data_IF_037907637897
#
_entry.id   IF_037907637897
#
_cell.length_a   1.000
_cell.length_b   1.000
_cell.length_c   1.000
_cell.angle_alpha   90.00
_cell.angle_beta   90.00
_cell.angle_gamma   90.00
#
_symmetry.space_group_name_H-M   'P 1'
#
loop_
_entity.id
_entity.type
_entity.pdbx_description
1 polymer ?
#
# COMPACT_ATOMS: atom_id res chain seq x y z
N UNK A 1 49.17 -32.99 14.57
CA UNK A 1 49.22 -32.21 15.59
C UNK A 1 49.25 -30.83 15.48
N UNK A 2 48.33 -30.64 14.80
CA UNK A 2 47.55 -29.31 14.98
C UNK A 2 46.17 -28.95 14.75
N UNK A 3 45.42 -28.35 15.99
CA UNK A 3 44.19 -27.79 15.97
C UNK A 3 43.95 -25.99 14.63
N UNK A 4 43.11 -26.68 14.00
CA UNK A 4 42.54 -25.54 13.20
C UNK A 4 40.90 -24.99 14.03
N UNK A 5 41.23 -23.81 14.66
CA UNK A 5 40.67 -22.96 15.13
C UNK A 5 39.14 -22.29 14.45
N UNK A 6 37.96 -22.73 14.44
CA UNK A 6 37.22 -21.96 13.72
C UNK A 6 36.95 -20.54 14.51
N UNK A 7 37.24 -19.37 13.36
CA UNK A 7 36.95 -18.41 14.02
C UNK A 7 35.89 -17.63 12.84
N UNK A 8 34.73 -17.39 12.97
CA UNK A 8 34.23 -15.93 13.58
C UNK A 8 34.03 -14.93 12.84
N UNK A 9 32.90 -15.17 11.79
CA UNK A 9 32.74 -13.54 10.60
C UNK A 9 31.73 -12.82 11.90
N UNK A 10 32.48 -12.24 12.31
CA UNK A 10 31.92 -11.05 13.08
C UNK A 10 31.52 -10.15 11.80
N UNK A 11 30.62 -9.99 11.49
CA UNK A 11 29.90 -8.81 10.18
C UNK A 11 29.78 -7.49 11.19
N UNK A 12 30.62 -6.80 11.72
CA UNK A 12 31.08 -5.50 12.15
C UNK A 12 30.20 -4.27 11.52
N UNK A 13 28.61 -4.63 11.52
CA UNK A 13 27.94 -3.12 11.47
C UNK A 13 28.41 -2.07 12.02
N UNK A 14 28.97 -1.20 11.39
CA UNK A 14 29.43 -0.03 11.48
C UNK A 14 27.86 1.38 11.38
N UNK A 15 28.22 1.50 13.45
CA UNK A 15 26.80 2.26 13.09
C UNK A 15 27.00 3.84 12.89
N UNK A 16 26.61 4.39 11.85
CA UNK A 16 25.98 5.69 11.41
C UNK A 16 25.46 5.97 12.60
N UNK A 17 26.07 6.80 13.41
CA UNK A 17 25.11 7.39 14.41
C UNK A 17 24.90 8.71 13.67
N UNK A 18 23.30 8.44 13.14
CA UNK A 18 23.34 10.41 12.69
C UNK A 18 22.68 10.60 14.05
N UNK A 19 23.29 11.42 14.11
CA UNK A 19 23.45 12.77 15.22
C UNK A 19 22.21 13.49 14.93
N UNK A 20 21.54 13.69 15.87
CA UNK A 20 20.26 14.60 16.01
C UNK A 20 20.72 15.62 15.87
N UNK A 21 20.42 16.71 15.16
CA UNK A 21 20.70 18.30 15.53
C UNK A 21 19.77 18.88 16.35
N UNK A 22 20.45 19.00 17.36
CA UNK A 22 19.61 20.03 18.53
C UNK A 22 19.65 21.54 17.84
N UNK A 23 18.38 21.38 17.79
CA UNK A 23 18.34 23.14 17.29
C UNK A 23 18.61 23.88 18.31
N UNK A 24 19.44 24.79 18.62
CA UNK A 24 19.73 25.55 19.24
C UNK A 24 18.24 26.55 19.53
N UNK A 25 17.55 26.69 20.37
CA UNK A 25 16.39 27.63 20.78
C UNK A 25 17.47 28.77 21.00
N UNK A 26 17.46 29.88 20.88
CA UNK A 26 18.06 30.98 21.12
C UNK A 26 17.25 31.83 22.50
N UNK A 27 17.69 32.59 23.80
CA UNK A 27 16.57 33.19 24.49
C UNK A 27 15.60 34.32 24.17
N UNK A 28 14.39 33.69 24.19
CA UNK A 28 13.29 34.97 23.52
C UNK A 28 12.60 34.57 22.83
N UNK A 29 11.98 33.32 21.91
CA UNK A 29 11.04 32.80 22.01
C UNK A 29 9.84 32.73 23.08
N UNK A 30 8.97 33.43 22.89
CA UNK A 30 7.68 33.06 23.84
C UNK A 30 6.99 31.57 23.26
N UNK A 31 7.14 30.76 24.06
CA UNK A 31 7.06 29.07 23.75
C UNK A 31 5.50 28.87 23.32
N UNK A 32 4.94 29.36 22.14
CA UNK A 32 3.76 28.66 21.51
C UNK A 32 3.81 27.54 22.03
N UNK A 33 2.78 27.17 23.03
CA UNK A 33 2.17 25.93 23.28
C UNK A 33 2.17 25.21 22.08
N UNK A 34 2.71 24.50 21.33
CA UNK A 34 2.99 23.49 20.21
C UNK A 34 1.69 22.57 20.85
N UNK A 35 0.31 22.91 20.34
CA UNK A 35 -0.84 22.19 20.69
C UNK A 35 -0.36 20.57 19.45
N UNK A 36 -0.57 19.67 20.44
CA UNK A 36 -0.18 18.36 20.16
C UNK A 36 -1.08 18.00 19.53
N UNK A 37 -0.64 18.70 17.99
CA UNK A 37 -1.92 18.04 16.93
C UNK A 37 -2.30 16.49 17.28
N UNK A 38 -3.18 15.64 17.80
CA UNK A 38 -3.47 14.31 17.20
C UNK A 38 -3.51 14.11 15.88
N UNK A 39 -1.99 13.73 15.53
CA UNK A 39 -1.92 13.45 14.05
C UNK A 39 -1.43 12.29 13.89
N UNK A 40 -1.82 11.69 12.74
CA UNK A 40 -1.41 9.88 12.48
C UNK A 40 -0.73 10.15 10.90
N UNK A 41 0.30 9.52 11.13
CA UNK A 41 0.59 9.21 9.69
C UNK A 41 0.96 7.52 9.47
N UNK A 42 -0.15 7.01 8.04
CA UNK A 42 0.10 6.11 7.82
C UNK A 42 1.18 5.66 6.29
N UNK A 43 1.72 4.68 6.46
CA UNK A 43 3.00 4.18 5.25
C UNK A 43 2.25 3.04 5.02
N UNK A 44 1.74 2.90 3.94
CA UNK A 44 1.12 1.72 3.12
C UNK A 44 2.65 0.65 1.86
N UNK A 45 2.40 -0.23 2.21
CA UNK A 45 3.47 -1.19 1.22
C UNK A 45 3.29 -1.05 -0.19
N UNK A 46 2.10 -0.87 -0.44
CA UNK A 46 1.81 -0.76 -1.75
C UNK A 46 0.63 0.58 -2.32
N UNK A 47 0.63 1.36 -3.34
CA UNK A 47 -0.06 2.34 -3.41
C UNK A 47 -1.58 2.34 -3.69
N UNK A 48 -1.63 0.90 -4.40
CA UNK A 48 -3.66 0.86 -4.06
C UNK A 48 -3.61 0.60 -3.00
N UNK A 49 -3.51 -0.06 -1.83
CA UNK A 49 -3.73 -0.29 -0.32
C UNK A 49 -3.77 1.04 0.45
N UNK A 50 -2.38 1.85 -0.22
CA UNK A 50 -2.65 3.45 0.45
C UNK A 50 -4.21 3.91 0.04
N UNK A 51 -4.37 4.02 -0.96
CA UNK A 51 -5.03 4.68 -1.76
C UNK A 51 -7.06 4.66 -1.15
N UNK A 52 -6.47 3.20 -1.26
CA UNK A 52 -7.78 2.19 -0.16
C UNK A 52 -8.06 2.97 1.27
N UNK A 53 -7.16 3.04 1.83
CA UNK A 53 -7.02 3.33 3.56
C UNK A 53 -7.66 5.22 3.15
N UNK A 54 -6.49 5.94 2.05
CA UNK A 54 -7.21 7.39 2.13
C UNK A 54 -9.18 7.80 2.03
N UNK A 55 -9.68 6.73 0.75
CA UNK A 55 -11.00 6.83 0.40
C UNK A 55 -11.74 6.37 1.38
N UNK A 56 -11.29 5.27 2.25
CA UNK A 56 -11.82 4.94 3.59
C UNK A 56 -12.29 6.40 4.60
N UNK A 57 -10.76 6.92 4.87
CA UNK A 57 -11.19 8.27 5.81
C UNK A 57 -11.76 9.66 5.02
N UNK A 58 -11.76 9.48 3.67
CA UNK A 58 -12.57 10.31 3.31
C UNK A 58 -14.04 10.13 3.55
N UNK A 59 -14.48 8.96 3.22
CA UNK A 59 -15.39 8.41 3.47
C UNK A 59 -16.23 8.94 4.81
N UNK A 60 -15.10 8.53 5.58
CA UNK A 60 -15.38 8.96 7.21
C UNK A 60 -15.52 10.59 7.43
N UNK A 61 -15.15 11.05 6.84
CA UNK A 61 -15.02 12.67 6.86
C UNK A 61 -13.90 13.50 7.40
N UNK A 62 -12.93 12.67 7.40
CA UNK A 62 -11.59 12.91 7.63
C UNK A 62 -10.74 13.07 6.22
N UNK A 63 -10.17 14.50 6.22
CA UNK A 63 -9.26 15.07 4.92
C UNK A 63 -7.84 13.85 5.37
N UNK A 64 -7.70 13.28 4.49
CA UNK A 64 -6.19 12.02 4.45
C UNK A 64 -5.95 12.29 2.90
N UNK A 65 -4.60 13.28 2.89
CA UNK A 65 -4.39 13.60 1.07
C UNK A 65 -3.35 12.11 1.10
N UNK A 66 -2.45 11.39 0.32
CA UNK A 66 -2.46 10.31 0.01
C UNK A 66 -0.95 10.70 -0.95
N UNK A 67 0.07 10.45 -0.43
CA UNK A 67 1.40 11.29 -0.49
C UNK A 67 2.21 10.24 -1.46
N UNK A 68 3.01 10.41 -2.43
CA UNK A 68 3.87 9.33 -3.50
C UNK A 68 5.31 9.63 -3.03
N UNK A 69 5.93 10.80 -2.26
CA UNK A 69 6.93 11.44 -2.38
C UNK A 69 7.14 12.17 -0.98
N UNK A 70 8.52 11.27 0.12
CA UNK A 70 8.06 12.00 1.60
C UNK A 70 8.16 13.71 1.53
N UNK A 71 8.80 14.35 0.62
CA UNK A 71 8.26 15.87 0.47
C UNK A 71 7.36 15.99 -0.32
N UNK A 72 6.16 15.45 -0.45
CA UNK A 72 5.27 16.36 -0.89
C UNK A 72 4.33 16.97 -0.37
N UNK A 73 4.41 18.40 -0.89
CA UNK A 73 3.41 19.73 -0.37
C UNK A 73 1.99 19.22 -0.21
N UNK A 74 1.59 18.94 1.13
CA UNK A 74 0.05 18.51 1.12
C UNK A 74 -0.81 19.86 2.08
N UNK A 75 -2.02 20.01 2.03
CA UNK A 75 -2.64 21.19 3.08
C UNK A 75 -2.67 20.51 3.98
N UNK A 76 -2.76 21.08 5.53
CA UNK A 76 -2.98 21.06 6.60
C UNK A 76 -4.28 19.80 6.71
N UNK A 77 -3.71 18.72 7.63
CA UNK A 77 -4.29 17.40 7.57
C UNK A 77 -4.49 16.85 8.92
N UNK A 78 -5.02 16.03 9.45
CA UNK A 78 -5.02 15.09 10.66
C UNK A 78 -4.62 14.06 10.33
N UNK A 79 -4.48 13.29 9.43
CA UNK A 79 -3.92 12.13 9.05
C UNK A 79 -3.31 12.43 7.65
N UNK A 80 -2.40 11.63 7.08
CA UNK A 80 -1.38 11.77 5.80
C UNK A 80 -1.23 10.43 5.46
N UNK A 81 -1.43 9.83 4.57
CA UNK A 81 -1.60 8.56 4.08
C UNK A 81 -0.13 8.50 2.56
N UNK A 82 0.67 7.53 2.83
CA UNK A 82 1.70 8.01 2.48
C UNK A 82 1.84 6.30 1.50
N UNK A 83 2.74 6.04 0.18
CA UNK A 83 2.35 4.82 -0.55
C UNK A 83 3.49 4.35 -1.19
N UNK A 84 3.93 3.54 -0.22
CA UNK A 84 5.38 2.72 -1.15
C UNK A 84 5.12 1.96 -1.95
N UNK A 85 6.23 1.38 -2.71
CA UNK A 85 6.14 0.51 -3.19
C UNK A 85 7.10 -0.86 -2.30
N UNK A 86 7.06 -0.84 -1.16
CA UNK A 86 7.89 -1.74 -0.05
C UNK A 86 7.31 -3.28 -0.24
N UNK A 87 6.31 -3.59 -0.63
CA UNK A 87 5.75 -5.34 -0.22
C UNK A 87 6.91 -6.05 -0.75
N UNK A 88 7.35 -5.65 -2.00
CA UNK A 88 7.78 -7.17 -2.49
C UNK A 88 9.65 -6.69 -2.45
N UNK A 89 9.72 -5.79 -2.06
CA UNK A 89 11.82 -5.17 -1.98
C UNK A 89 11.88 -5.41 -0.92
N UNK A 90 13.51 -5.45 -0.92
CA UNK A 90 14.70 -6.34 0.33
C UNK A 90 14.09 -5.22 0.80
N UNK A 91 14.62 -5.70 2.55
CA UNK A 91 14.00 -5.23 3.33
C UNK A 91 14.66 -3.98 3.84
N UNK A 92 15.73 -4.21 4.06
CA UNK A 92 16.92 -3.13 4.11
C UNK A 92 16.37 -1.77 2.96
N UNK A 93 15.87 -2.48 2.20
CA UNK A 93 15.24 -0.90 1.55
C UNK A 93 13.87 -0.64 1.61
N UNK A 94 13.46 -1.72 2.17
CA UNK A 94 11.66 -1.17 2.08
C UNK A 94 12.20 -0.67 3.92
N UNK A 95 12.83 -0.74 4.35
CA UNK A 95 13.17 0.15 5.95
C UNK A 95 13.26 1.55 5.43
N UNK A 96 14.99 1.83 4.64
CA UNK A 96 14.88 2.59 3.86
C UNK A 96 13.74 3.98 3.96
N UNK A 97 13.04 3.06 2.55
CA UNK A 97 11.80 3.89 2.43
C UNK A 97 10.39 4.47 3.60
N UNK A 98 10.51 3.40 4.52
CA UNK A 98 9.44 4.22 5.48
C UNK A 98 10.27 5.28 5.99
N UNK A 99 11.28 4.93 6.88
CA UNK A 99 12.48 6.30 7.20
C UNK A 99 12.21 7.72 6.63
N UNK A 100 12.39 6.98 5.40
CA UNK A 100 12.19 8.91 4.09
C UNK A 100 11.04 9.26 4.40
N UNK A 101 10.11 8.47 4.53
CA UNK A 101 8.54 9.12 4.79
C UNK A 101 8.46 9.95 6.02
N UNK A 102 8.76 9.07 7.22
CA UNK A 102 9.00 9.29 8.43
C UNK A 102 9.73 10.73 8.92
N UNK A 103 10.73 11.29 8.09
CA UNK A 103 11.40 12.51 7.91
C UNK A 103 11.26 13.37 7.41
N UNK A 104 10.75 12.66 5.82
CA UNK A 104 9.77 13.90 5.27
C UNK A 104 9.12 14.70 5.46
N UNK A 105 8.65 16.03 5.03
CA UNK A 105 7.81 17.18 5.11
C UNK A 105 6.55 16.83 5.16
N UNK A 106 5.66 15.90 4.20
CA UNK A 106 4.67 15.64 4.44
C UNK A 106 4.07 14.38 5.80
N UNK A 107 4.94 14.10 7.07
CA UNK A 107 4.99 13.08 7.61
C UNK A 107 5.60 13.75 9.26
N UNK A 108 6.51 14.67 8.60
CA UNK A 108 7.27 14.80 10.20
C UNK A 108 6.56 15.59 11.59
N UNK A 109 5.28 16.26 11.06
CA UNK A 109 4.44 16.11 12.33
C UNK A 109 3.48 15.40 12.97
N UNK A 110 3.37 13.76 12.45
CA UNK A 110 2.75 12.96 12.78
C UNK A 110 3.06 12.66 14.09
N UNK A 111 2.06 12.87 15.02
CA UNK A 111 2.68 11.95 16.67
C UNK A 111 2.39 10.74 16.74
N UNK A 112 1.90 9.90 15.81
CA UNK A 112 1.23 8.53 15.59
C UNK A 112 1.65 8.12 14.45
N UNK A 113 2.33 6.74 14.35
CA UNK A 113 2.55 6.21 13.20
C UNK A 113 1.92 4.95 12.88
N UNK A 114 1.37 4.13 11.76
CA UNK A 114 1.14 2.81 11.26
C UNK A 114 1.97 2.68 9.73
N UNK A 115 2.37 1.33 10.65
CA UNK A 115 2.81 0.46 9.00
C UNK A 115 1.64 -0.25 8.39
N UNK A 116 1.57 -0.41 7.09
CA UNK A 116 0.31 -0.73 6.60
C UNK A 116 0.65 -1.94 5.46
N UNK A 117 0.79 -2.98 5.58
CA UNK A 117 0.56 -4.17 5.05
C UNK A 117 -0.71 -4.58 4.28
N UNK A 118 -0.65 -5.47 3.67
CA UNK A 118 -2.33 -5.96 2.71
C UNK A 118 -2.73 -6.48 4.03
N UNK A 119 -3.88 -6.42 3.94
CA UNK A 119 -4.77 -7.25 4.33
C UNK A 119 -4.81 -8.71 4.72
N UNK A 120 -4.25 -9.46 4.09
CA UNK A 120 -3.39 -10.49 4.62
C UNK A 120 -1.61 -11.13 4.78
N UNK A 121 -1.33 -9.57 5.44
CA UNK A 121 -0.09 -9.76 6.01
C UNK A 121 0.87 -10.08 4.27
N UNK A 122 0.73 -10.08 3.26
CA UNK A 122 1.61 -10.70 2.40
C UNK A 122 2.42 -10.32 2.00
N UNK A 123 3.67 -11.46 2.14
CA UNK A 123 5.01 -11.35 2.52
C UNK A 123 5.54 -12.61 2.15
N UNK A 124 7.26 -12.54 2.77
CA UNK A 124 8.21 -13.85 2.53
C UNK A 124 8.43 -13.73 3.63
N UNK A 125 9.09 -15.09 4.26
CA UNK A 125 9.66 -15.35 4.94
C UNK A 125 11.28 -14.67 5.63
N UNK A 126 11.62 -13.99 4.33
CA UNK A 126 12.70 -12.78 4.51
C UNK A 126 11.85 -11.85 4.10
N UNK A 127 10.58 -11.53 4.25
CA UNK A 127 10.22 -9.77 4.22
C UNK A 127 9.99 -9.45 4.69
N UNK A 128 9.55 -8.08 4.76
CA UNK A 128 10.17 -6.76 5.12
C UNK A 128 9.40 -6.04 6.94
N UNK A 129 7.58 -7.29 6.56
CA UNK A 129 7.03 -6.42 7.80
C UNK A 129 7.56 -6.23 9.39
N UNK A 130 8.62 -7.65 9.49
CA UNK A 130 9.16 -7.82 10.58
C UNK A 130 10.51 -6.29 10.94
N UNK A 131 11.38 -6.01 10.17
CA UNK A 131 12.29 -5.64 10.09
C UNK A 131 11.80 -4.43 10.14
N UNK A 132 10.60 -3.52 9.36
CA UNK A 132 10.22 -2.10 9.66
C UNK A 132 9.36 -2.37 10.84
N UNK A 133 8.75 -3.18 11.09
CA UNK A 133 8.25 -2.93 12.82
C UNK A 133 9.48 -2.70 13.80
N UNK A 134 10.31 -3.50 13.46
CA UNK A 134 12.05 -3.54 14.55
C UNK A 134 12.46 -2.09 14.70
N UNK A 135 12.25 -1.66 13.01
CA UNK A 135 13.18 -0.23 12.94
C UNK A 135 12.27 0.61 13.78
N UNK A 136 11.14 0.76 13.03
CA UNK A 136 9.78 1.61 14.36
C UNK A 136 9.26 1.54 15.51
N UNK A 137 10.21 0.47 16.17
CA UNK A 137 9.78 0.18 17.18
C UNK A 137 11.51 0.92 18.07
N UNK A 138 12.50 0.32 17.74
CA UNK A 138 13.65 1.48 17.84
C UNK A 138 13.83 2.78 17.51
N UNK A 139 13.57 2.90 16.89
CA UNK A 139 12.95 4.98 16.28
C UNK A 139 12.21 5.10 17.69
N UNK A 140 11.60 5.07 17.73
CA UNK A 140 10.11 5.36 18.65
C UNK A 140 10.85 5.17 20.14
N UNK A 141 11.11 4.21 20.87
CA UNK A 141 11.49 3.79 21.94
C UNK A 141 10.18 2.75 22.80
N UNK A 142 9.18 2.30 21.47
CA UNK A 142 7.91 2.24 21.91
C UNK A 142 7.92 0.25 21.92
N UNK A 143 7.62 -0.63 22.95
CA UNK A 143 7.34 -1.88 22.69
C UNK A 143 6.56 -2.19 23.81
N UNK A 144 5.91 -3.12 23.63
CA UNK A 144 6.20 -4.28 22.23
C UNK A 144 4.96 -3.61 21.32
N UNK A 145 5.50 -3.97 19.79
CA UNK A 145 4.63 -3.26 18.34
C UNK A 145 3.29 -3.99 18.83
N UNK A 146 2.32 -3.51 18.29
CA UNK A 146 1.34 -4.20 17.71
C UNK A 146 1.09 -4.72 16.80
N UNK A 147 0.50 -6.16 16.53
CA UNK A 147 0.11 -6.30 15.29
C UNK A 147 -0.93 -6.89 14.79
N UNK A 148 -1.58 -6.10 13.37
CA UNK A 148 -3.35 -6.98 13.04
C UNK A 148 -3.57 -6.93 12.05
N UNK A 149 -3.75 -8.43 11.09
CA UNK A 149 -3.97 -8.43 9.68
C UNK A 149 -5.39 -9.15 9.97
N UNK A 150 -5.76 -8.80 8.24
CA UNK A 150 -7.40 -9.19 8.39
C UNK A 150 -8.52 -7.81 7.59
N UNK A 151 -9.54 -8.31 7.33
CA UNK A 151 -10.49 -7.26 6.37
C UNK A 151 -11.96 -8.07 6.43
N UNK A 152 -12.23 -8.08 7.71
CA UNK A 152 -13.50 -8.84 7.90
C UNK A 152 -15.06 -8.49 6.85
N UNK A 153 -15.24 -7.86 6.67
CA UNK A 153 -15.84 -7.14 5.73
C UNK A 153 -15.77 -8.03 3.82
N UNK A 154 -14.56 -8.76 3.67
CA UNK A 154 -13.99 -9.03 2.44
C UNK A 154 -13.89 -10.52 3.09
N UNK A 155 -14.11 -10.91 4.26
CA UNK A 155 -14.29 -12.64 3.96
C UNK A 155 -12.06 -12.52 4.63
N UNK A 156 -11.74 -11.97 4.79
CA UNK A 156 -9.82 -12.07 5.31
C UNK A 156 -10.07 -12.13 6.72
N UNK A 157 -9.60 -13.32 7.86
CA UNK A 157 -9.77 -12.49 9.20
C UNK A 157 -8.51 -14.05 9.43
N UNK A 158 -8.30 -13.39 10.56
CA UNK A 158 -7.48 -14.26 11.21
C UNK A 158 -8.05 -14.77 12.88
N UNK A 159 -7.61 -16.17 12.93
CA UNK A 159 -8.24 -16.86 14.16
C UNK A 159 -7.45 -18.12 14.67
N UNK A 160 -6.97 -17.67 16.00
CA UNK A 160 -5.99 -18.53 16.71
C UNK A 160 -4.49 -18.13 15.86
N UNK A 161 -4.43 -17.21 15.73
CA UNK A 161 -3.03 -16.86 14.69
C UNK A 161 -2.98 -17.62 13.48
N UNK A 162 -4.08 -18.41 12.99
CA UNK A 162 -4.17 -18.70 11.41
C UNK A 162 -5.14 -17.98 10.21
N UNK A 163 -4.73 -17.29 9.17
CA UNK A 163 -5.26 -16.65 8.13
C UNK A 163 -6.61 -17.41 7.42
N UNK A 164 -7.48 -16.73 7.27
CA UNK A 164 -8.30 -17.17 6.18
C UNK A 164 -8.62 -16.24 5.09
N UNK A 165 -8.46 -16.54 3.51
CA UNK A 165 -8.61 -15.41 2.62
C UNK A 165 -10.23 -16.18 2.12
N UNK A 166 -10.89 -15.02 2.23
CA UNK A 166 -12.51 -15.12 1.34
C UNK A 166 -12.80 -16.51 1.76
N UNK A 167 -12.66 -17.49 3.40
CA UNK A 167 -13.43 -18.37 3.33
C UNK A 167 -12.33 -19.46 3.99
N UNK A 168 -11.50 -19.26 3.49
CA UNK A 168 -10.77 -20.70 3.16
C UNK A 168 -9.48 -20.29 4.03
N UNK A 169 -8.43 -21.54 4.73
CA UNK A 169 -7.60 -21.26 4.93
C UNK A 169 -6.15 -20.69 4.23
N UNK A 170 -5.49 -19.62 4.54
CA UNK A 170 -5.12 -19.29 2.86
C UNK A 170 -4.15 -19.77 2.35
N UNK A 171 -3.20 -21.41 2.41
CA UNK A 171 -2.92 -21.90 1.94
C UNK A 171 -3.26 -23.27 1.17
N UNK A 172 -5.03 -22.56 1.41
CA UNK A 172 -5.99 -23.59 0.33
C UNK A 172 -6.70 -22.36 -0.76
N UNK A 173 -5.99 -21.44 -0.81
CA UNK A 173 -6.72 -20.25 -1.49
C UNK A 173 -5.64 -20.12 -2.66
N UNK A 174 -5.92 -19.01 -3.48
CA UNK A 174 -5.29 -18.51 -4.64
C UNK A 174 -4.29 -18.11 -4.16
N UNK A 175 -3.23 -17.52 -2.80
CA UNK A 175 -2.34 -16.72 -1.75
C UNK A 175 -1.39 -17.78 -2.02
N UNK A 176 -1.86 -18.85 -1.76
CA UNK A 176 -0.79 -19.73 -1.77
C UNK A 176 0.46 -19.98 -3.15
N UNK A 177 -0.13 -19.45 -4.64
CA UNK A 177 0.33 -19.69 -5.56
C UNK A 177 0.66 -18.18 -6.31
N UNK A 178 0.37 -17.20 -5.28
CA UNK A 178 0.92 -15.61 -5.48
C UNK A 178 2.49 -15.79 -5.83
N UNK A 179 3.25 -15.35 -7.33
CA UNK A 179 4.13 -15.55 -7.75
C UNK A 179 5.47 -14.58 -7.06
N UNK A 180 4.93 -13.60 -6.38
CA UNK A 180 5.89 -12.47 -5.51
C UNK A 180 5.76 -12.69 -3.84
N UNK A 181 4.54 -12.87 -3.25
CA UNK A 181 4.85 -13.39 -1.64
C UNK A 181 3.85 -14.58 -1.95
N UNK A 182 3.99 -15.84 -1.93
CA UNK A 182 3.44 -16.80 -1.62
C UNK A 182 3.08 -16.71 -0.20
N UNK A 183 1.91 -17.60 0.24
CA UNK A 183 1.70 -17.42 1.38
C UNK A 183 2.11 -19.09 2.11
N UNK A 184 2.98 -19.78 2.24
CA UNK A 184 3.28 -21.10 2.66
C UNK A 184 2.92 -21.93 3.50
N UNK A 185 2.79 -20.33 4.81
CA UNK A 185 2.13 -20.84 6.11
C UNK A 185 0.98 -20.15 6.52
N UNK A 186 0.06 -21.09 6.71
CA UNK A 186 -1.15 -20.20 7.14
C UNK A 186 -1.08 -19.58 8.49
N UNK A 187 -0.28 -19.72 9.87
CA UNK A 187 0.10 -19.51 11.32
C UNK A 187 0.91 -18.04 10.92
N UNK A 188 0.20 -17.05 10.98
CA UNK A 188 0.83 -15.71 10.96
C UNK A 188 2.00 -15.28 11.78
N UNK A 189 1.59 -16.18 13.12
CA UNK A 189 2.44 -15.50 14.30
C UNK A 189 3.88 -16.03 13.72
N UNK A 190 4.07 -17.76 13.50
CA UNK A 190 4.83 -18.32 13.55
C UNK A 190 5.58 -17.68 11.70
N UNK A 191 4.79 -17.54 10.91
CA UNK A 191 5.44 -16.98 9.50
C UNK A 191 6.26 -15.22 9.95
N UNK A 192 5.94 -14.27 10.79
CA UNK A 192 6.16 -13.18 11.10
C UNK A 192 7.28 -13.43 12.14
N UNK A 193 7.41 -14.86 12.62
CA UNK A 193 8.93 -14.91 13.63
C UNK A 193 10.01 -15.15 12.80
N UNK A 194 9.33 -15.44 11.79
CA UNK A 194 10.81 -15.66 10.66
C UNK A 194 11.64 -14.67 10.13
N UNK A 195 10.63 -13.24 10.22
CA UNK A 195 11.26 -12.01 9.67
C UNK A 195 11.93 -11.45 11.02
N UNK A 196 12.15 -11.66 12.48
CA UNK A 196 12.28 -10.64 13.59
C UNK A 196 13.03 -12.05 14.38
N UNK A 197 13.79 -11.33 15.35
CA UNK A 197 14.79 -11.71 16.32
C UNK A 197 13.95 -11.22 17.61
N UNK A 198 13.11 -10.68 17.19
CA UNK A 198 12.14 -9.93 18.81
C UNK A 198 11.06 -10.84 19.79
N UNK A 199 10.55 -11.66 19.13
CA UNK A 199 9.64 -12.66 19.35
C UNK A 199 8.59 -12.17 18.89
N UNK A 200 7.14 -12.92 18.49
CA UNK A 200 5.80 -12.62 18.08
C UNK A 200 4.91 -13.56 19.02
N UNK A 201 4.42 -12.39 19.90
CA UNK A 201 3.18 -13.78 20.73
C UNK A 201 1.59 -13.16 20.20
N UNK A 202 1.50 -14.27 20.62
CA UNK A 202 -0.29 -13.87 19.68
C UNK A 202 -1.30 -13.62 21.45
N UNK A 203 -2.05 -12.43 20.97
CA UNK A 203 -3.65 -12.54 21.72
C UNK A 203 -4.50 -13.03 20.66
N UNK A 204 -5.09 -13.49 20.91
CA UNK A 204 -6.46 -14.56 19.95
C UNK A 204 -7.56 -13.76 20.37
N UNK A 205 -8.77 -14.12 19.27
CA UNK A 205 -9.95 -14.10 19.71
C UNK A 205 -10.44 -14.62 20.61
N UNK A 206 -10.47 -15.57 21.34
CA UNK A 206 -10.72 -16.23 21.87
C UNK A 206 -10.16 -15.45 23.55
N UNK A 207 -9.00 -14.82 23.67
CA UNK A 207 -8.81 -14.36 24.47
C UNK A 207 -9.71 -12.66 24.55
N UNK A 208 -10.01 -12.29 23.19
CA UNK A 208 -10.57 -10.97 23.49
C UNK A 208 -12.15 -11.19 23.74
N UNK A 209 -12.53 -12.28 23.50
CA UNK A 209 -13.78 -12.98 23.97
C UNK A 209 -14.12 -12.72 25.27
N UNK A 210 -13.00 -12.81 26.30
CA UNK A 210 -13.00 -12.59 27.39
C UNK A 210 -13.31 -11.37 27.99
N UNK A 211 -12.93 -9.96 26.88
CA UNK A 211 -12.90 -8.41 27.27
C UNK A 211 -12.01 -8.24 27.69
N UNK A 212 -11.95 -6.72 27.24
CA UNK A 212 -11.12 -5.53 27.19
C UNK A 212 -10.08 -5.67 28.36
N UNK A 213 -10.72 -6.16 29.86
CA UNK A 213 -9.75 -6.05 30.95
C UNK A 213 -8.56 -7.84 30.60
N UNK A 214 -9.60 -8.73 30.34
CA UNK A 214 -8.59 -9.72 30.25
C UNK A 214 -7.16 -9.17 29.22
N UNK A 215 -7.70 -8.82 28.26
CA UNK A 215 -6.56 -8.32 26.72
C UNK A 215 -5.15 -7.84 27.29
N UNK A 216 -6.10 -6.52 28.13
CA UNK A 216 -5.32 -5.58 28.69
C UNK A 216 -4.09 -6.09 29.73
N UNK A 217 -4.58 -7.34 30.96
CA UNK A 217 -4.03 -8.05 31.83
C UNK A 217 -2.75 -8.87 30.87
N UNK A 218 -3.33 -9.40 29.99
CA UNK A 218 -2.74 -10.51 28.79
C UNK A 218 -1.76 -9.62 28.03
N UNK A 219 -1.59 -8.55 27.52
CA UNK A 219 -0.78 -7.36 26.71
C UNK A 219 0.08 -7.05 27.85
N UNK A 220 0.27 -7.13 29.40
CA UNK A 220 0.69 -6.56 30.61
C UNK A 220 1.70 -7.79 30.80
N UNK A 221 1.26 -8.85 30.58
CA UNK A 221 1.99 -10.29 30.67
C UNK A 221 3.05 -10.83 29.60
N UNK A 222 2.70 -9.97 28.25
CA UNK A 222 3.40 -10.72 27.30
C UNK A 222 4.40 -9.75 27.71
N UNK A 223 4.46 -8.90 27.52
CA UNK A 223 5.22 -7.07 27.89
C UNK A 223 6.23 -7.38 28.84
N UNK A 224 5.96 -7.79 30.07
CA UNK A 224 7.48 -8.37 30.83
C UNK A 224 8.10 -9.31 30.75
N UNK A 225 7.20 -10.18 29.94
CA UNK A 225 8.31 -11.85 29.74
C UNK A 225 8.95 -11.10 28.20
N UNK A 226 8.86 -9.83 28.19
CA UNK A 226 9.73 -9.35 26.87
C UNK A 226 9.59 -9.67 25.98
N UNK A 227 8.01 -9.69 25.48
CA UNK A 227 7.62 -10.04 23.80
C UNK A 227 8.13 -8.65 23.27
N UNK A 228 8.25 -8.40 21.72
CA UNK A 228 9.19 -7.40 20.65
C UNK A 228 7.53 -7.06 20.15
N UNK A 229 7.40 -8.28 19.88
CA UNK A 229 5.78 -7.56 19.21
C UNK A 229 4.75 -8.77 19.51
N UNK A 230 3.27 -8.54 19.16
CA UNK A 230 1.92 -8.68 20.25
C UNK A 230 0.91 -8.59 18.99
N UNK A 231 0.77 -10.08 17.89
CA UNK A 231 -0.21 -10.19 17.28
C UNK A 231 -1.57 -10.34 17.57
N UNK A 232 -2.42 -10.16 16.89
CA UNK A 232 -4.01 -9.94 17.79
C UNK A 232 -4.40 -10.49 16.29
N UNK A 233 -5.21 -11.60 16.62
CA UNK A 233 -7.02 -11.63 15.51
C UNK A 233 -7.03 -11.00 15.40
N UNK A 234 -8.00 -10.59 14.45
CA UNK A 234 -9.61 -9.84 13.76
C UNK A 234 -10.30 -11.23 12.60
N UNK A 235 -10.69 -11.51 13.61
CA UNK A 235 -11.62 -12.54 13.73
C UNK A 235 -13.20 -12.06 12.74
N UNK A 236 -13.77 -10.78 13.17
CA UNK A 236 -14.56 -10.15 13.19
C UNK A 236 -14.79 -8.66 13.74
N UNK A 237 -16.13 -7.60 13.21
CA UNK A 237 -15.42 -6.15 13.33
C UNK A 237 -15.77 -5.84 15.42
N UNK A 238 -15.74 -6.79 15.76
CA UNK A 238 -15.48 -6.59 17.39
C UNK A 238 -13.80 -6.54 17.78
N UNK A 239 -13.33 -7.44 17.25
CA UNK A 239 -11.88 -7.49 17.54
C UNK A 239 -11.40 -6.80 16.83
N UNK A 240 -11.54 -6.59 15.46
CA UNK A 240 -11.27 -5.28 14.72
C UNK A 240 -11.02 -3.75 16.01
N UNK A 241 -12.28 -3.60 16.28
CA UNK A 241 -12.64 -1.74 16.95
C UNK A 241 -11.77 -1.69 18.27
N UNK A 242 -11.84 -3.35 18.95
CA UNK A 242 -11.25 -3.38 19.96
C UNK A 242 -9.90 -3.11 19.84
N UNK A 243 -8.97 -4.02 18.80
CA UNK A 243 -7.26 -3.92 18.75
C UNK A 243 -6.91 -2.54 18.15
N UNK A 244 -7.63 -2.23 17.89
CA UNK A 244 -7.17 -0.36 17.24
C UNK A 244 -7.29 0.38 18.24
N UNK A 245 -8.62 0.44 19.35
CA UNK A 245 -8.78 1.11 20.05
C UNK A 245 -7.61 0.97 21.49
N UNK A 246 -6.88 -0.47 21.64
CA UNK A 246 -6.29 -1.06 22.42
C UNK A 246 -4.83 0.28 22.16
N UNK A 247 -4.45 -0.22 20.74
CA UNK A 247 -3.53 0.54 20.01
C UNK A 247 -3.30 2.55 20.28
N UNK A 248 -4.78 2.69 20.03
CA UNK A 248 -4.97 4.05 19.95
C UNK A 248 -4.38 4.54 21.45
N UNK A 249 -4.54 4.16 22.53
CA UNK A 249 -4.58 4.14 23.74
C UNK A 249 -3.10 3.56 24.32
N UNK A 250 -2.35 3.12 24.05
CA UNK A 250 -0.90 2.57 24.28
C UNK A 250 0.36 3.44 23.48
N UNK A 251 1.24 3.31 23.64
CA UNK A 251 2.46 3.60 23.36
C UNK A 251 3.37 2.84 22.65
N UNK A 252 2.33 2.26 21.82
CA UNK A 252 3.31 1.02 20.52
C UNK A 252 3.29 1.54 18.95
N UNK A 253 4.11 0.73 18.54
CA UNK A 253 4.17 0.96 16.65
C UNK A 253 3.05 0.01 16.35
N UNK A 254 2.56 0.35 15.79
CA UNK A 254 1.29 -0.42 14.65
C UNK A 254 1.31 -0.71 13.86
N UNK A 255 1.34 -2.13 13.06
CA UNK A 255 1.47 -2.63 11.88
C UNK A 255 -0.19 -2.87 11.79
N UNK A 256 -0.82 -2.87 10.61
CA UNK A 256 -2.16 -2.85 10.78
C UNK A 256 -2.79 -2.91 9.07
N UNK A 257 -3.54 -3.98 9.12
CA UNK A 257 -4.41 -3.99 8.03
C UNK A 257 -5.18 -3.11 7.50
N UNK A 258 -5.55 -2.79 6.09
CA UNK A 258 -6.48 -1.51 5.67
C UNK A 258 -7.56 -1.15 6.94
N UNK A 259 -8.58 -2.02 7.05
CA UNK A 259 -9.64 -1.48 8.18
C UNK A 259 -9.46 -0.95 9.41
N UNK A 260 -8.30 -2.09 10.22
CA UNK A 260 -7.69 -1.73 11.20
C UNK A 260 -6.92 -0.21 11.38
N UNK A 261 -5.99 0.34 10.57
CA UNK A 261 -5.95 1.38 10.47
C UNK A 261 -6.25 2.47 10.06
N UNK A 262 -7.38 2.53 9.40
CA UNK A 262 -8.70 3.21 9.18
C UNK A 262 -8.93 3.66 11.19
N UNK A 263 -9.63 2.27 11.17
CA UNK A 263 -10.52 2.54 13.09
C UNK A 263 -8.93 3.25 13.70
N UNK A 264 -7.81 2.92 13.98
CA UNK A 264 -7.27 3.67 14.61
C UNK A 264 -7.06 5.17 14.56
N UNK A 265 -6.58 5.42 13.50
CA UNK A 265 -6.49 6.91 12.86
C UNK A 265 -8.28 7.53 13.50
N UNK A 266 -9.38 7.40 13.31
CA UNK A 266 -10.20 7.30 13.38
C UNK A 266 -10.20 7.67 15.43
N UNK A 267 -9.55 6.44 15.78
CA UNK A 267 -9.58 7.05 17.74
C UNK A 267 -8.60 7.96 18.07
N UNK A 268 -7.68 8.50 17.22
CA UNK A 268 -6.36 8.89 17.57
C UNK A 268 -7.11 10.33 16.88
N UNK A 269 -7.45 10.70 15.79
CA UNK A 269 -7.96 12.21 15.39
C UNK A 269 -9.21 12.28 16.22
N UNK A 270 -10.45 11.44 16.51
CA UNK A 270 -11.40 11.90 16.85
C UNK A 270 -11.94 13.14 16.09
N UNK A 271 -12.49 14.00 17.45
CA UNK A 271 -13.35 15.27 16.87
C UNK A 271 -12.62 16.11 16.75
N UNK A 272 -10.79 15.96 16.13
CA UNK A 272 -10.34 16.94 15.89
C UNK A 272 -9.88 16.99 14.49
N UNK A 273 -10.35 16.11 13.66
CA UNK A 273 -10.45 15.21 12.23
C UNK A 273 -10.89 16.74 12.09
N UNK A 274 -9.73 17.24 10.68
CA UNK A 274 -9.79 18.01 9.77
C UNK A 274 -10.60 17.62 8.32
N UNK A 275 -12.15 17.74 8.28
CA UNK A 275 -12.73 17.81 6.66
C UNK A 275 -12.68 19.33 5.79
N UNK A 276 -12.60 18.17 4.72
CA UNK A 276 -12.79 19.57 3.67
C UNK A 276 -13.83 18.90 2.61
N UNK A 277 -14.34 19.82 1.83
CA UNK A 277 -15.31 19.23 0.75
C UNK A 277 -14.50 18.41 0.05
N UNK A 278 -15.61 17.39 -0.59
CA UNK A 278 -15.15 16.32 -1.89
C UNK A 278 -14.57 16.98 -2.50
N UNK A 279 -13.72 15.58 -3.10
CA UNK A 279 -12.86 16.22 -4.49
C UNK A 279 -14.05 15.82 -5.10
N UNK A 280 -13.51 16.54 -6.53
CA UNK A 280 -14.67 16.64 -8.05
C UNK A 280 -13.52 15.78 -8.89
N UNK A 281 -14.08 14.82 -9.71
CA UNK A 281 -13.41 14.50 -10.81
C UNK A 281 -13.05 15.38 -11.94
N UNK A 282 -11.99 15.46 -12.55
CA UNK A 282 -11.63 16.35 -13.81
C UNK A 282 -11.89 15.93 -14.62
N UNK A 283 -12.63 16.87 -15.67
CA UNK A 283 -13.42 15.86 -17.38
C UNK A 283 -12.38 16.67 -18.42
N UNK A 284 -12.78 15.37 -19.42
CA UNK A 284 -11.55 15.44 -20.49
C UNK A 284 -11.20 14.33 -21.06
N UNK A 285 -10.47 14.33 -21.96
CA UNK A 285 -10.25 12.61 -22.85
C UNK A 285 -9.78 11.66 -21.71
N UNK A 286 -10.15 10.29 -21.73
CA UNK A 286 -9.79 9.08 -21.01
C UNK A 286 -8.78 8.23 -21.70
N UNK A 287 -8.08 7.61 -21.26
CA UNK A 287 -7.13 6.24 -21.36
C UNK A 287 -7.25 5.69 -20.31
N UNK A 288 -7.35 4.27 -20.33
CA UNK A 288 -7.20 2.99 -20.13
C UNK A 288 -5.68 1.69 -20.32
N UNK A 289 -5.32 1.87 -19.13
CA UNK A 289 -3.47 1.25 -19.35
C UNK A 289 -3.57 -0.22 -17.68
N UNK A 290 -3.53 -1.13 -18.83
CA UNK A 290 -3.23 -2.42 -18.57
C UNK A 290 -2.41 -3.12 -18.25
N UNK A 291 -1.55 -3.46 -17.23
CA UNK A 291 -0.44 -4.35 -16.62
C UNK A 291 -0.35 -5.69 -16.49
N UNK A 292 -1.71 -5.86 -16.04
CA UNK A 292 -1.69 -7.33 -15.73
C UNK A 292 -2.74 -8.49 -16.36
N UNK A 293 -2.52 -9.68 -16.20
CA UNK A 293 -2.94 -10.71 -16.83
C UNK A 293 -3.79 -11.66 -16.75
N UNK A 294 -4.30 -10.62 -15.28
CA UNK A 294 -4.99 -12.17 -14.38
C UNK A 294 -7.08 -12.11 -15.41
N UNK A 295 -7.14 -13.55 -15.24
CA UNK A 295 -8.27 -13.93 -15.65
C UNK A 295 -9.51 -12.89 -16.07
N UNK A 296 -10.17 -11.94 -14.59
CA UNK A 296 -10.88 -10.83 -14.38
C UNK A 296 -10.30 -9.71 -15.15
N UNK A 297 -9.43 -9.30 -15.70
CA UNK A 297 -8.66 -8.31 -16.76
C UNK A 297 -9.31 -8.92 -17.75
N UNK A 298 -8.94 -10.19 -18.45
CA UNK A 298 -9.14 -10.44 -19.71
C UNK A 298 -10.62 -9.93 -19.98
N UNK A 299 -11.48 -10.27 -18.82
CA UNK A 299 -12.90 -10.35 -19.20
C UNK A 299 -13.50 -8.68 -18.74
N UNK A 300 -12.82 -7.91 -17.87
CA UNK A 300 -12.74 -6.25 -18.62
C UNK A 300 -12.75 -5.83 -19.69
N UNK A 301 -11.55 -6.29 -20.15
CA UNK A 301 -11.08 -5.74 -21.38
C UNK A 301 -12.10 -6.04 -22.84
N UNK A 302 -12.18 -7.61 -22.50
CA UNK A 302 -13.23 -8.36 -23.60
C UNK A 302 -14.60 -7.08 -23.73
N UNK A 303 -15.26 -6.79 -22.57
CA UNK A 303 -16.72 -6.18 -22.45
C UNK A 303 -16.32 -4.75 -22.52
N UNK A 304 -15.02 -4.08 -22.15
CA UNK A 304 -14.37 -2.63 -22.52
C UNK A 304 -14.70 -2.78 -24.16
N UNK A 305 -14.07 -3.52 -24.74
CA UNK A 305 -13.61 -3.83 -26.07
C UNK A 305 -14.65 -3.85 -27.34
N UNK A 306 -16.26 -4.32 -26.29
CA UNK A 306 -17.45 -4.02 -27.18
C UNK A 306 -17.55 -2.57 -27.47
N UNK A 307 -17.49 -1.62 -26.45
CA UNK A 307 -17.86 0.33 -26.66
C UNK A 307 -16.60 0.78 -27.32
N UNK A 308 -15.83 0.13 -26.78
CA UNK A 308 -14.07 1.25 -27.13
C UNK A 308 -13.08 0.35 -27.76
N UNK A 309 -12.09 1.10 -28.44
CA UNK A 309 -10.83 0.75 -29.04
C UNK A 309 -9.78 -0.18 -27.70
N UNK A 310 -9.38 -0.97 -28.28
CA UNK A 310 -8.11 -2.03 -27.68
C UNK A 310 -7.39 -2.22 -28.19
N UNK A 311 -6.09 -2.12 -27.55
CA UNK A 311 -4.48 -2.27 -28.24
C UNK A 311 -4.31 -3.04 -27.39
N UNK A 312 -3.20 -4.62 -27.91
CA UNK A 312 -3.10 -5.41 -26.78
C UNK A 312 -1.36 -5.01 -27.79
N UNK A 313 -0.48 -5.08 -26.74
CA UNK A 313 1.12 -5.09 -27.16
C UNK A 313 1.80 -6.45 -27.34
N UNK A 314 2.51 -6.27 -27.97
CA UNK A 314 3.50 -7.55 -27.69
C UNK A 314 5.28 -6.75 -27.48
N UNK A 315 5.03 -6.95 -26.02
CA UNK A 315 6.06 -7.02 -25.52
C UNK A 315 7.71 -7.16 -26.00
N UNK A 316 7.72 -8.30 -27.02
CA UNK A 316 8.92 -8.74 -27.71
C UNK A 316 8.85 -8.19 -29.29
N UNK A 317 8.02 -7.31 -29.48
CA UNK A 317 7.56 -6.79 -31.08
C UNK A 317 9.37 -5.84 -31.28
N UNK A 318 9.91 -5.28 -30.14
CA UNK A 318 11.07 -4.74 -30.36
C UNK A 318 11.82 -4.66 -28.97
N UNK A 319 13.13 -4.62 -29.07
CA UNK A 319 14.02 -4.76 -27.79
C UNK A 319 14.08 -3.29 -27.41
N UNK A 320 13.71 -2.09 -28.12
CA UNK A 320 13.67 -1.02 -27.31
C UNK A 320 12.36 -0.54 -26.70
N UNK A 321 11.45 -0.56 -25.27
CA UNK A 321 10.24 -0.04 -24.85
C UNK A 321 9.72 1.23 -25.88
N UNK A 322 10.84 2.05 -26.21
CA UNK A 322 10.52 3.55 -26.91
C UNK A 322 9.15 3.58 -28.38
N UNK A 323 10.51 2.23 -28.25
CA UNK A 323 9.93 1.88 -30.12
C UNK A 323 8.42 1.33 -30.32
N UNK A 324 8.56 0.10 -29.50
CA UNK A 324 7.18 -0.04 -28.78
C UNK A 324 5.72 1.15 -28.58
N UNK A 325 6.10 1.63 -27.49
CA UNK A 325 5.53 3.02 -26.91
C UNK A 325 4.98 4.14 -28.37
N UNK A 326 6.26 3.87 -29.53
CA UNK A 326 6.17 4.71 -30.58
C UNK A 326 4.71 3.95 -31.34
N UNK A 327 4.33 2.98 -31.76
CA UNK A 327 3.54 2.36 -32.21
C UNK A 327 2.55 2.55 -31.47
N UNK A 328 2.31 2.44 -30.34
CA UNK A 328 1.20 1.97 -29.70
C UNK A 328 0.33 3.82 -29.87
N UNK A 329 1.38 4.96 -29.84
CA UNK A 329 1.01 6.17 -30.16
C UNK A 329 0.49 6.67 -30.82
N UNK A 330 1.02 6.15 -32.24
CA UNK A 330 0.38 6.29 -33.96
C UNK A 330 -0.97 5.73 -33.79
N UNK A 331 -0.98 4.39 -32.52
CA UNK A 331 -2.57 3.84 -33.06
C UNK A 331 -3.58 4.72 -32.41
N UNK A 332 -3.06 5.31 -30.86
CA UNK A 332 -3.86 5.96 -30.20
C UNK A 332 -3.90 7.67 -30.67
N UNK A 333 -3.54 7.98 -31.90
CA UNK A 333 -3.60 8.77 -32.35
C UNK A 333 -4.88 9.18 -33.01
N UNK A 334 -5.69 8.51 -33.55
CA UNK A 334 -6.74 8.32 -33.67
C UNK A 334 -8.01 8.66 -32.80
N UNK A 335 -7.61 8.11 -31.52
CA UNK A 335 -8.44 8.28 -30.40
C UNK A 335 -8.60 9.34 -29.28
N UNK A 336 -7.27 9.83 -29.10
CA UNK A 336 -7.26 10.66 -28.65
C UNK A 336 -7.67 12.02 -28.57
N UNK A 337 -8.75 12.12 -27.52
CA UNK A 337 -10.00 13.79 -27.97
C UNK A 337 -10.70 13.56 -28.41
N UNK A 338 -11.30 12.03 -28.76
CA UNK A 338 -12.34 11.64 -29.99
C UNK A 338 -13.02 10.52 -28.72
N UNK A 339 -13.16 9.70 -28.01
CA UNK A 339 -13.40 8.39 -27.51
C UNK A 339 -12.27 7.70 -26.60
N UNK A 340 -12.86 7.18 -25.29
CA UNK A 340 -11.70 6.72 -24.59
C UNK A 340 -11.36 5.32 -25.34
N UNK A 341 -9.95 4.82 -25.01
CA UNK A 341 -9.57 3.70 -25.14
C UNK A 341 -8.35 2.77 -24.75
N UNK A 342 -8.21 1.74 -24.47
CA UNK A 342 -7.59 1.19 -23.96
C UNK A 342 -6.08 0.71 -24.10
N UNK A 343 -5.05 -0.06 -23.76
CA UNK A 343 -4.17 -0.42 -24.37
C UNK A 343 -3.59 -1.76 -23.35
N UNK A 344 -2.87 -2.57 -23.42
CA UNK A 344 -2.85 -3.67 -22.41
C UNK A 344 -1.84 -4.45 -23.13
N UNK A 345 -1.04 -4.62 -22.33
CA UNK A 345 0.70 -5.17 -21.88
C UNK A 345 0.19 -6.83 -23.03
N UNK A 346 -1.04 -7.43 -23.02
CA UNK A 346 -0.98 -8.69 -23.75
C UNK A 346 -2.35 -8.74 -23.69
N UNK A 347 -2.44 -9.61 -24.90
CA UNK A 347 -4.21 -10.28 -25.05
C UNK A 347 -4.37 -11.71 -24.25
N UNK A 348 -3.75 -12.58 -23.80
CA UNK A 348 -3.53 -13.63 -23.66
C UNK A 348 -2.29 -14.22 -22.86
N UNK A 349 -2.39 -15.63 -22.32
CA UNK A 349 -1.65 -16.17 -21.44
C UNK A 349 0.04 -16.38 -22.30
N UNK A 350 -0.36 -16.52 -24.02
CA UNK A 350 0.81 -16.70 -24.83
C UNK A 350 1.41 -15.52 -24.76
N UNK A 351 0.94 -14.42 -24.99
CA UNK A 351 1.94 -13.53 -24.94
C UNK A 351 2.69 -13.26 -23.48
N UNK A 352 2.15 -13.73 -22.42
CA UNK A 352 2.49 -13.95 -21.05
C UNK A 352 3.80 -14.62 -21.35
N UNK A 353 3.58 -15.98 -22.09
CA UNK A 353 4.71 -17.00 -21.68
C UNK A 353 5.78 -16.56 -23.05
N UNK A 354 5.90 -15.84 -24.00
CA UNK A 354 6.41 -15.57 -25.03
C UNK A 354 7.01 -14.33 -23.81
N UNK A 355 6.90 -13.18 -23.63
CA UNK A 355 7.53 -12.48 -22.72
C UNK A 355 8.22 -12.58 -21.60
N UNK A 356 7.84 -13.99 -20.88
CA UNK A 356 8.44 -14.81 -20.11
C UNK A 356 9.58 -15.36 -20.75
N UNK A 357 9.39 -16.15 -21.90
CA UNK A 357 10.66 -16.71 -22.54
C UNK A 357 12.18 -15.76 -22.67
N UNK A 358 11.36 -14.48 -23.30
CA UNK A 358 12.41 -13.66 -23.65
C UNK A 358 13.25 -12.81 -22.57
N UNK A 359 12.51 -12.53 -21.93
CA UNK A 359 13.62 -11.54 -20.83
C UNK A 359 12.89 -12.22 -19.04
N UNK A 360 12.60 -13.33 -19.14
CA UNK A 360 12.32 -13.91 -17.57
C UNK A 360 10.95 -13.25 -16.90
N UNK A 361 10.54 -13.55 -15.87
CA UNK A 361 9.49 -12.76 -15.24
C UNK A 361 9.31 -11.57 -14.79
N UNK A 362 10.42 -11.25 -13.97
CA UNK A 362 10.44 -9.94 -13.52
C UNK A 362 10.86 -9.12 -14.87
N UNK A 363 11.86 -9.16 -15.60
CA UNK A 363 12.03 -9.12 -16.97
C UNK A 363 11.36 -8.02 -18.01
N UNK A 364 10.05 -8.82 -17.92
CA UNK A 364 8.64 -8.73 -18.98
C UNK A 364 7.81 -7.79 -17.70
N UNK A 365 7.71 -7.91 -16.34
CA UNK A 365 7.43 -7.02 -15.87
C UNK A 365 7.76 -5.63 -15.95
N UNK A 366 8.99 -5.54 -15.34
CA UNK A 366 9.57 -4.09 -15.64
C UNK A 366 9.49 -3.38 -16.88
N UNK A 367 9.39 -3.93 -18.35
CA UNK A 367 9.57 -3.84 -19.95
C UNK A 367 7.81 -3.48 -19.80
N UNK A 368 6.80 -3.93 -18.82
CA UNK A 368 6.02 -4.13 -19.18
C UNK A 368 5.29 -2.33 -18.36
N UNK A 369 5.51 -2.23 -17.51
CA UNK A 369 6.00 -1.01 -16.76
C UNK A 369 6.42 -0.16 -17.36
N UNK A 370 7.70 0.03 -17.80
CA UNK A 370 8.36 0.92 -18.48
C UNK A 370 7.37 1.75 -20.10
N UNK A 371 6.99 1.08 -20.97
CA UNK A 371 6.41 1.17 -21.87
C UNK A 371 5.13 1.87 -21.50
N UNK A 372 4.55 1.09 -20.33
CA UNK A 372 3.39 2.07 -19.87
C UNK A 372 3.48 3.26 -19.51
N UNK A 373 4.99 3.34 -18.45
CA UNK A 373 5.04 4.58 -18.12
C UNK A 373 5.42 5.60 -19.20
N UNK A 374 6.37 5.17 -20.13
CA UNK A 374 5.96 6.32 -21.35
C UNK A 374 4.95 6.32 -22.37
N UNK A 375 4.09 5.80 -22.22
CA UNK A 375 3.00 6.15 -23.18
C UNK A 375 1.50 6.83 -22.06
N UNK A 376 2.14 6.88 -20.45
CA UNK A 376 1.26 7.60 -19.57
C UNK A 376 1.63 9.50 -20.14
N UNK A 377 3.12 9.25 -19.71
CA UNK A 377 3.39 11.03 -19.78
C UNK A 377 3.50 11.40 -21.29
N UNK A 378 3.42 10.35 -22.44
CA UNK A 378 2.82 10.91 -24.06
C UNK A 378 1.13 11.20 -23.71
N UNK A 379 0.48 10.11 -23.32
CA UNK A 379 -0.68 10.64 -23.12
C UNK A 379 -1.14 11.48 -22.42
N UNK A 380 -0.68 11.99 -21.10
CA UNK A 380 -1.02 13.11 -20.32
C UNK A 380 -0.17 14.79 -20.85
N UNK A 381 0.85 14.84 -22.05
CA UNK A 381 1.25 15.72 -22.48
C UNK A 381 0.25 15.97 -23.98
N UNK A 382 -0.80 15.04 -23.97
CA UNK A 382 -1.57 15.24 -25.51
C UNK A 382 -3.09 15.53 -24.33
N UNK A 383 -3.52 15.81 -23.66
CA UNK A 383 -4.30 16.15 -22.89
C UNK A 383 -5.12 15.17 -22.61
N UNK A 384 -4.85 13.89 -22.09
CA UNK A 384 -5.82 12.82 -21.61
C UNK A 384 -6.01 13.84 -19.83
N UNK A 385 -6.66 13.52 -19.10
CA UNK A 385 -7.14 13.93 -18.19
C UNK A 385 -7.99 12.90 -16.86
N UNK A 386 -8.03 12.00 -17.87
CA UNK A 386 -8.35 10.79 -17.39
C UNK A 386 -7.87 9.85 -17.40
N UNK A 387 -7.28 8.66 -16.55
CA UNK A 387 -6.00 7.64 -16.31
C UNK A 387 -7.03 6.16 -15.88
N UNK A 388 -7.26 5.37 -15.99
CA UNK A 388 -7.88 4.21 -15.54
C UNK A 388 -6.67 3.43 -15.94
N UNK A 389 -5.98 2.26 -14.41
CA UNK A 389 -4.60 1.78 -14.42
C UNK A 389 -4.79 0.40 -13.29
N UNK A 390 -5.20 -0.52 -14.15
CA UNK A 390 -5.23 -2.00 -13.66
C UNK A 390 -3.56 -2.78 -13.82
N UNK A 391 -3.52 -3.51 -12.23
CA UNK A 391 -2.64 -3.47 -12.18
C UNK A 391 -2.04 -2.73 -10.89
N UNK A 392 -1.40 -3.60 -9.20
CA UNK A 392 -0.71 -2.61 -8.24
C UNK A 392 0.78 -2.07 -8.87
N UNK A 393 1.42 -3.01 -9.37
CA UNK A 393 2.53 -2.27 -9.92
C UNK A 393 2.37 -1.22 -10.65
N UNK A 394 1.45 -1.67 -11.85
CA UNK A 394 1.32 -0.63 -13.23
C UNK A 394 0.81 0.41 -12.64
N UNK A 395 -0.23 0.46 -11.68
CA UNK A 395 -0.50 1.78 -10.57
C UNK A 395 0.62 2.48 -10.39
N UNK A 396 1.21 1.97 -9.62
CA UNK A 396 2.55 2.30 -9.01
C UNK A 396 3.80 3.23 -9.79
N UNK A 397 4.05 2.07 -11.64
CA UNK A 397 4.64 2.71 -12.56
C UNK A 397 4.50 4.22 -13.41
N UNK A 398 2.75 4.43 -13.59
CA UNK A 398 2.07 5.03 -14.20
C UNK A 398 2.42 6.41 -12.71
N UNK A 399 2.11 6.33 -11.74
CA UNK A 399 1.99 7.29 -10.72
C UNK A 399 3.16 7.70 -11.07
N UNK A 400 4.07 7.44 -10.42
CA UNK A 400 5.79 7.39 -10.87
C UNK A 400 6.41 8.23 -12.15
N UNK A 401 5.66 8.00 -13.29
CA UNK A 401 6.01 8.10 -14.43
C UNK A 401 5.10 9.68 -15.14
N UNK A 402 4.03 9.85 -14.27
CA UNK A 402 3.30 10.83 -14.26
C UNK A 402 4.11 12.12 -13.37
N UNK A 403 4.90 11.47 -12.21
CA UNK A 403 5.42 12.58 -11.61
C UNK A 403 4.71 13.32 -10.18
N UNK A 404 3.36 11.93 -10.29
CA UNK A 404 2.60 12.73 -9.20
C UNK A 404 3.29 12.87 -7.80
N UNK A 405 3.11 13.28 -7.15
CA UNK A 405 3.61 13.44 -5.39
C UNK A 405 2.71 12.94 -4.54
N UNK A 406 1.31 13.68 -4.93
CA UNK A 406 0.23 13.77 -3.89
C UNK A 406 -1.55 13.34 -5.20
N UNK A 407 -2.04 12.84 -4.38
CA UNK A 407 -3.66 12.56 -4.66
C UNK A 407 -4.13 12.99 -3.62
N UNK A 408 -5.49 12.89 -3.86
CA UNK A 408 -6.84 12.92 -2.87
C UNK A 408 -7.94 11.86 -3.60
N UNK A 409 -8.39 10.98 -2.26
CA UNK A 409 -9.01 9.83 -2.42
C UNK A 409 -10.42 10.07 -2.35
N UNK A 410 -11.46 9.74 -3.31
CA UNK A 410 -12.71 9.85 -3.33
C UNK A 410 -13.74 9.55 -1.79
N UNK A 411 -14.56 9.64 -1.33
CA UNK A 411 -15.00 8.82 -0.49
C UNK A 411 -15.94 7.11 -0.75
N UNK A 412 -15.94 7.64 -1.97
CA UNK A 412 -16.87 6.54 -2.76
C UNK A 412 -16.02 5.45 -3.49
N UNK A 413 -15.93 4.41 -2.84
CA UNK A 413 -15.15 2.89 -2.77
C UNK A 413 -16.47 1.90 -3.36
N UNK A 414 -17.29 1.86 -4.66
CA UNK A 414 -17.77 0.96 -4.81
C UNK A 414 -17.57 -0.43 -5.55
N UNK A 415 -16.52 0.11 -6.23
CA UNK A 415 -15.73 -0.67 -7.34
C UNK A 415 -14.99 -0.86 -6.70
N UNK A 416 -14.70 -1.74 -5.19
CA UNK A 416 -13.56 -1.80 -4.14
C UNK A 416 -12.32 -1.26 -4.50
N UNK A 417 -12.11 -0.74 -4.77
CA UNK A 417 -10.69 0.44 -5.48
C UNK A 417 -10.61 2.06 -5.67
N UNK A 418 -9.98 2.61 -5.13
CA UNK A 418 -10.06 4.03 -5.35
C UNK A 418 -9.88 4.87 -6.36
N UNK A 419 -10.61 5.90 -6.69
CA UNK A 419 -10.40 7.21 -7.17
C UNK A 419 -9.82 8.27 -6.33
N UNK A 420 -8.93 8.76 -7.11
CA UNK A 420 -8.07 10.00 -6.69
C UNK A 420 -7.83 10.47 -7.70
N UNK A 421 -8.18 12.32 -7.30
CA UNK A 421 -7.48 13.12 -8.25
C UNK A 421 -6.01 14.06 -7.88
N UNK A 422 -5.53 13.70 -8.58
CA UNK A 422 -3.69 14.97 -8.50
C UNK A 422 -3.95 16.33 -7.36
N UNK A 423 -3.63 16.70 -7.01
CA UNK A 423 -2.80 17.76 -5.85
C UNK A 423 -2.40 18.72 -7.39
N UNK A 424 -2.77 20.11 -7.30
CA UNK A 424 -1.79 21.54 -7.95
C UNK A 424 -3.19 21.63 -9.01
N UNK A 425 -2.07 22.60 -9.89
CA UNK A 425 -3.02 23.87 -10.69
C UNK A 425 -3.33 23.13 -12.08
N UNK A 426 -3.00 21.99 -12.51
CA UNK A 426 -3.54 21.32 -13.54
C UNK A 426 -3.81 19.60 -13.11
N UNK A 427 -4.51 19.50 -12.54
CA UNK A 427 -5.36 17.72 -11.96
C UNK A 427 -5.50 16.87 -13.02
N UNK A 428 -5.98 15.79 -12.79
CA UNK A 428 -6.05 14.71 -13.02
C UNK A 428 -6.79 13.62 -13.03
N UNK A 429 -7.73 12.94 -12.88
CA UNK A 429 -7.93 11.69 -12.14
C UNK A 429 -7.80 10.49 -12.93
N UNK A 430 -7.66 9.89 -11.78
CA UNK A 430 -7.22 8.60 -11.37
C UNK A 430 -8.22 7.48 -11.05
N UNK A 431 -7.87 6.18 -11.74
CA UNK A 431 -9.10 5.16 -10.93
C UNK A 431 -7.57 4.24 -10.99
N UNK A 432 -6.72 3.71 -9.80
CA UNK A 432 -6.08 2.96 -9.62
C UNK A 432 -6.61 1.48 -9.16
N UNK A 433 -6.42 0.75 -9.82
CA UNK A 433 -6.96 -0.70 -9.26
C UNK A 433 -5.95 -1.99 -9.16
N UNK A 434 -6.38 -2.72 -8.48
CA UNK A 434 -5.60 -4.04 -8.39
C UNK A 434 -6.41 -5.10 -9.67
N UNK A 435 -5.20 -5.85 -9.93
CA UNK A 435 -5.86 -6.37 -11.11
C UNK A 435 -6.79 -7.47 -11.02
N UNK A 436 -6.80 -7.93 -9.94
CA UNK A 436 -8.05 -9.55 -9.66
C UNK A 436 -9.71 -8.69 -8.75
N UNK A 437 -9.58 -7.50 -8.96
CA UNK A 437 -11.16 -7.30 -8.39
C UNK A 437 -11.99 -6.67 -9.81
N UNK A 438 -13.32 -6.42 -8.96
CA UNK A 438 -14.22 -5.64 -9.81
C UNK A 438 -14.92 -6.83 -10.77
N UNK A 439 -16.20 -6.22 -11.09
CA UNK A 439 -17.16 -7.06 -12.09
C UNK A 439 -16.24 -7.16 -13.71
N UNK A 440 -17.17 -7.64 -14.58
CA UNK A 440 -16.50 -7.63 -15.99
C UNK A 440 -17.01 -6.30 -16.75
N UNK A 441 -17.71 -5.38 -15.96
CA UNK A 441 -17.74 -3.99 -16.48
C UNK A 441 -17.09 -2.97 -15.84
N UNK A 442 -16.18 -2.85 -14.92
CA UNK A 442 -16.05 -2.32 -13.90
C UNK A 442 -15.11 -0.85 -14.23
N UNK A 443 -14.21 -1.03 -15.93
CA UNK A 443 -13.47 -0.25 -16.68
C UNK A 443 -14.93 0.86 -17.19
N UNK A 444 -15.82 0.54 -17.64
CA UNK A 444 -16.85 1.14 -18.22
C UNK A 444 -17.39 2.01 -16.84
N UNK A 445 -17.98 0.94 -16.33
CA UNK A 445 -18.70 1.87 -14.90
C UNK A 445 -17.47 3.04 -14.21
N UNK A 446 -16.52 2.73 -14.12
CA UNK A 446 -14.98 3.82 -13.79
C UNK A 446 -15.40 4.93 -14.96
N UNK A 447 -14.92 5.05 -16.20
CA UNK A 447 -15.34 6.05 -17.16
C UNK A 447 -16.38 6.68 -16.64
N UNK A 448 -17.69 6.02 -16.30
CA UNK A 448 -18.44 6.79 -16.40
C UNK A 448 -18.88 7.35 -15.21
N UNK A 449 -18.01 6.72 -14.36
CA UNK A 449 -18.17 7.38 -12.68
C UNK A 449 -17.38 8.84 -12.44
N UNK A 450 -16.51 8.97 -13.18
CA UNK A 450 -15.49 9.90 -13.42
C UNK A 450 -15.77 11.25 -14.25
N UNK A 451 -16.64 11.07 -15.43
CA UNK A 451 -17.32 11.84 -15.98
C UNK A 451 -17.80 13.50 -15.27
#
# INVERSE_FOLDING_TARGET
MTKTSKDGIVTQWELHTIRVREARVGPGAERDELKVTNSVGIIADDYTGALMVACYLEAAGIYAPLVFHPDAEVAESSVVVAGTRARTIEAATAVSNVVEFLDGSAMGGSSRFVYKPSASFDSTPSGNIGPVADCLAQRTGWAPTFMAAGFPEVAITTHLGYLFYRGKIVTASIKRFDPLTPMPDPDLVRFLSQQTDRGVELVSHLDMCRGRRFVENKISALSSKGAGHIFFDVSDEADLRLVADLAARSKSVFIASDPVAVAFAKNIVGNSAIARAAPRHVSGPAAVLVGTVAPVIQRQLAAFSEVHPVLALDLTQSKNPEAIASDAMEWAAEHVGSRPFAIATSRDQSDVERAHAAYGSIGAARRAEEVLGILAREFRARGIKRFLVAGGETSGSVVSALGIKAVRGFPEGPLGTGFCVTTGEDPISLFLKPGKFGSDDVLLEALDHMR
#
